data_IF_080586413910
#
_entry.id   IF_080586413910
#
_cell.length_a   1.000
_cell.length_b   1.000
_cell.length_c   1.000
_cell.angle_alpha   90.00
_cell.angle_beta   90.00
_cell.angle_gamma   90.00
#
_symmetry.space_group_name_H-M   'P 1'
#
loop_
_entity.id
_entity.type
_entity.pdbx_description
1 polymer ?
#
# COMPACT_ATOMS: atom_id res chain seq x y z
N UNK A 1 -20.62 28.70 45.49
CA UNK A 1 -21.33 28.10 44.48
C UNK A 1 -19.73 27.15 44.10
N UNK A 2 -20.41 25.71 43.95
CA UNK A 2 -19.51 25.11 43.30
C UNK A 2 -19.52 25.35 41.75
N UNK A 3 -18.35 25.47 41.14
CA UNK A 3 -18.59 24.93 39.79
C UNK A 3 -17.59 24.06 39.56
N UNK A 4 -19.06 22.93 38.81
CA UNK A 4 -18.41 21.55 38.37
C UNK A 4 -17.44 21.95 37.32
N UNK A 5 -16.14 21.52 37.20
CA UNK A 5 -15.20 22.07 35.90
C UNK A 5 -15.74 20.97 34.69
N UNK A 6 -15.78 21.77 33.85
CA UNK A 6 -16.13 20.60 32.30
C UNK A 6 -15.35 19.76 32.19
N UNK A 7 -15.01 18.35 32.56
CA UNK A 7 -14.01 17.10 31.95
C UNK A 7 -13.36 17.50 30.84
N UNK A 8 -12.80 17.97 29.78
CA UNK A 8 -12.25 18.03 28.86
C UNK A 8 -12.22 16.81 28.39
N UNK A 9 -13.11 15.77 27.63
CA UNK A 9 -13.30 14.23 26.95
C UNK A 9 -12.34 14.79 25.87
N UNK A 10 -10.76 14.35 25.63
CA UNK A 10 -10.02 14.21 25.07
C UNK A 10 -10.76 12.86 23.86
N UNK A 11 -11.51 13.26 23.10
CA UNK A 11 -11.82 12.21 22.20
C UNK A 11 -10.82 11.74 21.25
N UNK A 12 -10.60 10.49 21.44
CA UNK A 12 -9.30 9.61 20.93
C UNK A 12 -10.08 8.80 19.21
N UNK A 13 -10.21 9.93 18.38
CA UNK A 13 -10.81 9.54 16.93
C UNK A 13 -10.35 7.96 16.54
N UNK A 14 -11.70 7.62 16.40
CA UNK A 14 -11.26 6.16 15.71
C UNK A 14 -10.31 6.08 14.52
N UNK A 15 -9.58 4.85 15.03
CA UNK A 15 -8.77 4.07 14.22
C UNK A 15 -8.76 4.36 12.24
N UNK A 16 -10.64 3.04 12.47
CA UNK A 16 -10.90 3.06 11.43
C UNK A 16 -10.73 4.18 10.32
N UNK A 17 -11.16 5.51 11.03
CA UNK A 17 -10.85 6.47 9.99
C UNK A 17 -9.91 6.38 8.79
N UNK A 18 -8.79 5.50 8.94
CA UNK A 18 -7.67 5.72 8.23
C UNK A 18 -7.87 4.85 7.37
N UNK A 19 -9.14 3.74 7.04
CA UNK A 19 -9.11 2.57 6.10
C UNK A 19 -9.44 3.23 4.75
N UNK A 20 -10.42 3.90 5.09
CA UNK A 20 -10.53 4.53 3.44
C UNK A 20 -8.95 5.05 2.91
N UNK A 21 -8.40 5.74 3.60
CA UNK A 21 -7.35 6.54 3.11
C UNK A 21 -6.59 5.26 2.42
N UNK A 22 -6.05 4.18 3.70
CA UNK A 22 -5.42 3.03 3.26
C UNK A 22 -5.81 2.01 2.35
N UNK A 23 -7.11 2.17 2.05
CA UNK A 23 -7.84 1.67 1.01
C UNK A 23 -7.17 2.21 -0.89
N UNK A 24 -7.08 3.19 -0.47
CA UNK A 24 -6.96 4.30 -1.53
C UNK A 24 -5.59 4.04 -2.16
N UNK A 25 -4.79 4.25 -1.01
CA UNK A 25 -2.84 3.99 -1.04
C UNK A 25 -2.92 2.51 -1.60
N UNK A 26 -3.47 1.56 -0.61
CA UNK A 26 -3.14 0.04 -0.96
C UNK A 26 -3.46 -0.21 -2.39
N UNK A 27 -4.84 0.31 -3.35
CA UNK A 27 -5.15 -0.07 -5.08
C UNK A 27 -4.33 0.81 -5.52
N UNK A 28 -3.95 2.08 -5.66
CA UNK A 28 -3.41 2.99 -6.86
C UNK A 28 -1.46 2.85 -6.31
N UNK A 29 -1.19 2.63 -5.20
CA UNK A 29 0.23 2.49 -4.94
C UNK A 29 1.21 1.10 -5.09
N UNK A 30 0.54 0.60 -3.98
CA UNK A 30 1.08 -0.54 -3.20
C UNK A 30 0.96 -1.52 -4.22
N UNK A 31 -0.53 -1.93 -4.78
CA UNK A 31 -0.60 -3.47 -5.86
C UNK A 31 0.12 -2.84 -7.13
N UNK A 32 0.14 -1.77 -8.01
CA UNK A 32 0.69 -1.45 -9.13
C UNK A 32 2.50 -1.66 -8.22
N UNK A 33 3.27 -1.18 -7.32
CA UNK A 33 4.44 -1.13 -7.14
C UNK A 33 4.96 -2.78 -6.87
N UNK A 34 3.95 -3.45 -6.51
CA UNK A 34 4.06 -4.30 -6.01
C UNK A 34 3.63 -5.83 -7.72
N UNK A 35 3.42 -4.93 -8.48
CA UNK A 35 2.80 -5.74 -9.64
C UNK A 35 4.32 -5.04 -10.53
N UNK A 36 5.14 -3.80 -10.74
CA UNK A 36 5.95 -4.02 -11.11
C UNK A 36 7.05 -4.07 -10.71
N UNK A 37 7.20 -4.90 -9.07
CA UNK A 37 8.28 -5.70 -9.03
C UNK A 37 8.29 -7.35 -9.38
N UNK A 38 7.39 -7.46 -9.58
CA UNK A 38 6.77 -9.17 -10.22
C UNK A 38 6.81 -9.25 -11.58
N UNK A 39 6.67 -8.33 -12.35
CA UNK A 39 7.02 -8.22 -13.55
C UNK A 39 8.58 -8.24 -13.84
N UNK A 40 9.73 -7.46 -12.72
CA UNK A 40 11.02 -7.25 -12.94
C UNK A 40 11.18 -8.49 -12.63
N UNK A 41 11.09 -9.55 -12.07
CA UNK A 41 11.26 -11.20 -12.27
C UNK A 41 10.94 -12.02 -13.16
N UNK A 42 9.84 -11.64 -14.31
CA UNK A 42 9.30 -12.31 -14.87
C UNK A 42 9.28 -11.98 -16.65
N UNK A 43 10.02 -12.92 -17.22
CA UNK A 43 9.44 -12.41 -18.91
C UNK A 43 7.67 -12.35 -19.37
N UNK A 44 7.41 -11.52 -19.59
CA UNK A 44 5.95 -10.98 -19.95
C UNK A 44 5.89 -10.62 -20.90
N UNK A 45 4.61 -11.36 -21.47
CA UNK A 45 3.95 -10.59 -23.10
C UNK A 45 2.52 -10.31 -22.45
N UNK A 46 2.04 -10.00 -23.52
CA UNK A 46 0.61 -9.44 -23.60
C UNK A 46 -0.19 -10.86 -23.07
N UNK A 47 0.09 -12.03 -23.00
CA UNK A 47 -0.42 -12.81 -22.73
C UNK A 47 0.17 -14.47 -22.06
N UNK A 48 1.33 -14.13 -21.86
CA UNK A 48 1.96 -14.93 -20.99
C UNK A 48 3.08 -14.08 -20.21
N UNK A 49 3.06 -14.93 -18.43
CA UNK A 49 4.12 -14.35 -17.83
C UNK A 49 4.73 -15.49 -17.46
N UNK A 50 5.85 -15.33 -17.35
CA UNK A 50 6.98 -16.59 -17.20
C UNK A 50 8.01 -16.10 -16.14
N UNK A 51 8.19 -16.62 -15.00
CA UNK A 51 8.98 -16.38 -13.83
C UNK A 51 10.37 -16.85 -14.38
N UNK A 52 11.70 -15.82 -13.97
CA UNK A 52 13.05 -16.29 -14.92
C UNK A 52 14.11 -15.24 -13.68
N UNK A 53 13.44 -15.41 -12.72
CA UNK A 53 14.66 -14.38 -11.52
C UNK A 53 15.10 -13.34 -12.29
N UNK A 54 16.37 -13.56 -11.50
CA UNK A 54 16.77 -11.99 -12.33
C UNK A 54 17.96 -11.87 -13.70
N UNK A 55 17.32 -13.25 -14.18
CA UNK A 55 17.64 -12.74 -16.03
C UNK A 55 18.26 -11.67 -16.69
N UNK A 56 16.59 -10.59 -16.38
CA UNK A 56 16.63 -9.67 -16.99
C UNK A 56 17.53 -8.36 -17.27
N UNK A 57 17.85 -8.50 -15.13
CA UNK A 57 18.70 -7.56 -15.06
C UNK A 57 20.56 -8.08 -15.39
N UNK A 58 20.54 -8.97 -15.69
CA UNK A 58 22.07 -9.41 -15.78
C UNK A 58 22.23 -9.14 -17.55
N UNK A 59 21.11 -9.47 -18.87
CA UNK A 59 20.81 -8.78 -19.80
C UNK A 59 21.03 -7.31 -20.11
N UNK A 60 20.76 -6.60 -19.29
CA UNK A 60 20.27 -5.11 -19.25
C UNK A 60 22.30 -4.50 -19.00
N UNK A 61 22.88 -5.40 -18.08
CA UNK A 61 24.23 -5.00 -17.60
C UNK A 61 25.12 -5.15 -18.86
#
# INVERSE_FOLDING_TARGET
MLQAQPRIVLRTYPRWFYLPAALVFGVFFLVPTLLAFYFSLTRWTLFDATFIGLENYRDFM
#
